data_IF_995364021751
#
_entry.id   IF_995364021751
#
_cell.length_a   1.000
_cell.length_b   1.000
_cell.length_c   1.000
_cell.angle_alpha   90.00
_cell.angle_beta   90.00
_cell.angle_gamma   90.00
#
_symmetry.space_group_name_H-M   'P 1'
#
loop_
_entity.id
_entity.type
_entity.pdbx_description
1 polymer ?
#
# COMPACT_ATOMS: atom_id res chain seq x y z
N UNK A 1 -3.69 -5.84 -45.98
CA UNK A 1 -4.12 -4.29 -45.42
C UNK A 1 -4.66 -4.89 -43.90
N UNK A 2 -3.24 -4.67 -42.81
CA UNK A 2 -3.14 -5.64 -41.56
C UNK A 2 -3.85 -4.40 -40.56
N UNK A 3 -4.86 -4.28 -40.20
CA UNK A 3 -6.04 -3.05 -39.61
C UNK A 3 -4.79 -3.00 -37.89
N UNK A 4 -4.17 -2.04 -37.64
CA UNK A 4 -3.73 -1.61 -36.77
C UNK A 4 -4.37 -1.73 -35.63
N UNK A 5 -4.71 -1.80 -34.38
CA UNK A 5 -5.32 -1.94 -33.05
C UNK A 5 -5.44 -0.41 -33.28
N UNK A 6 -6.79 0.28 -32.98
CA UNK A 6 -6.73 1.53 -32.61
C UNK A 6 -6.15 1.88 -31.24
N UNK A 7 -5.10 2.38 -31.04
CA UNK A 7 -4.57 2.46 -29.49
C UNK A 7 -5.99 3.60 -29.22
N UNK A 8 -6.30 3.76 -27.82
CA UNK A 8 -6.91 3.90 -27.14
C UNK A 8 -6.17 5.59 -26.85
N UNK A 9 -7.07 6.80 -26.71
CA UNK A 9 -5.63 7.85 -26.75
C UNK A 9 -5.66 7.66 -24.80
N UNK A 10 -5.95 6.41 -24.28
CA UNK A 10 -5.06 6.15 -22.60
C UNK A 10 -5.12 4.73 -22.31
N UNK A 11 -4.07 4.53 -21.85
CA UNK A 11 -3.37 3.51 -21.71
C UNK A 11 -3.24 3.01 -19.89
N UNK A 12 -4.24 2.69 -18.89
CA UNK A 12 -3.90 2.35 -17.67
C UNK A 12 -2.93 1.14 -17.56
N UNK A 13 -1.70 1.15 -16.47
CA UNK A 13 -1.27 0.11 -16.36
C UNK A 13 -0.80 0.23 -14.73
N UNK A 14 -0.61 -0.95 -13.96
CA UNK A 14 0.51 -0.35 -13.13
C UNK A 14 1.42 -0.42 -13.17
N UNK A 15 2.07 -0.04 -12.01
CA UNK A 15 3.64 0.13 -11.81
C UNK A 15 4.23 0.29 -10.40
N UNK A 16 5.26 -0.08 -10.06
CA UNK A 16 5.88 0.14 -8.68
C UNK A 16 6.67 1.46 -8.88
N UNK A 17 6.27 2.28 -7.67
CA UNK A 17 7.34 3.67 -8.03
C UNK A 17 8.15 3.13 -6.45
N UNK A 18 9.79 3.38 -6.36
CA UNK A 18 10.01 3.66 -4.92
C UNK A 18 9.59 4.78 -4.61
N UNK A 19 9.84 4.22 -2.93
CA UNK A 19 9.34 6.04 -2.43
C UNK A 19 10.35 5.63 -1.01
N UNK A 20 11.03 6.46 0.00
CA UNK A 20 11.29 6.72 1.31
C UNK A 20 10.25 6.65 1.98
N UNK A 21 10.68 5.81 2.70
CA UNK A 21 9.33 5.64 4.05
C UNK A 21 10.53 6.50 5.37
N UNK A 22 9.99 7.40 5.56
CA UNK A 22 9.76 8.31 6.50
C UNK A 22 9.19 7.97 8.56
N UNK A 23 9.70 7.63 9.27
CA UNK A 23 9.47 6.87 10.06
C UNK A 23 9.72 7.68 11.26
N UNK A 24 8.59 8.12 11.91
CA UNK A 24 8.48 9.04 12.80
C UNK A 24 8.42 8.30 14.13
N UNK A 25 9.07 9.27 14.63
CA UNK A 25 9.55 8.80 16.60
C UNK A 25 8.92 9.91 17.24
N UNK A 26 8.77 10.70 17.15
CA UNK A 26 8.46 12.05 17.48
C UNK A 26 7.13 12.62 17.18
N UNK A 27 6.25 13.47 17.46
CA UNK A 27 5.09 14.61 16.93
C UNK A 27 5.51 16.13 16.78
N UNK A 28 6.92 16.07 17.43
CA UNK A 28 7.13 17.87 17.73
C UNK A 28 8.52 18.23 16.59
N UNK A 29 7.85 19.36 15.70
CA UNK A 29 8.26 19.47 14.46
C UNK A 29 9.96 20.42 15.02
N UNK A 30 9.98 20.50 15.79
CA UNK A 30 11.50 21.27 16.08
C UNK A 30 12.59 19.76 16.43
N UNK A 31 11.91 18.93 16.79
CA UNK A 31 13.06 17.82 16.84
C UNK A 31 13.21 17.09 15.51
N UNK A 32 12.00 17.36 14.66
CA UNK A 32 12.04 17.05 13.39
C UNK A 32 12.90 17.35 12.18
N UNK A 33 13.09 18.32 12.46
CA UNK A 33 13.97 19.96 11.46
C UNK A 33 15.25 19.79 11.95
N UNK A 34 15.43 19.20 13.52
CA UNK A 34 17.08 19.40 13.72
C UNK A 34 17.61 17.81 13.34
N UNK A 35 16.58 16.78 13.36
CA UNK A 35 17.08 15.16 12.78
C UNK A 35 17.47 15.09 11.80
N UNK A 36 16.61 15.70 11.10
CA UNK A 36 16.59 15.92 9.41
C UNK A 36 18.10 16.82 8.59
N UNK A 37 18.09 17.73 9.41
CA UNK A 37 19.38 18.86 9.61
C UNK A 37 20.57 17.97 9.79
N UNK A 38 20.85 17.40 10.92
CA UNK A 38 21.70 16.22 11.08
C UNK A 38 21.82 15.08 10.04
N UNK A 39 20.92 14.65 10.04
CA UNK A 39 20.71 13.43 8.52
C UNK A 39 21.26 14.10 7.46
N UNK A 40 21.09 15.08 6.38
CA UNK A 40 21.29 15.50 5.26
C UNK A 40 22.69 16.51 5.65
N UNK A 41 23.41 16.69 6.76
CA UNK A 41 24.45 17.92 6.98
C UNK A 41 23.81 19.35 6.53
N UNK A 42 22.72 19.48 6.56
CA UNK A 42 22.61 20.37 6.37
C UNK A 42 22.14 21.15 5.08
N UNK A 43 22.53 20.11 4.13
CA UNK A 43 21.99 20.10 2.61
C UNK A 43 20.06 19.75 2.85
N UNK A 44 19.81 21.00 2.01
CA UNK A 44 18.07 20.88 1.97
C UNK A 44 18.07 19.99 0.46
N UNK A 45 18.96 19.59 -0.56
CA UNK A 45 18.87 19.35 -2.03
C UNK A 45 18.79 17.54 -1.85
N UNK A 46 18.88 17.32 -0.66
CA UNK A 46 19.88 15.90 -0.60
C UNK A 46 18.93 14.73 -0.87
N UNK A 47 17.76 14.77 -0.91
CA UNK A 47 16.78 13.26 -1.44
C UNK A 47 16.07 13.89 -2.85
N UNK A 48 16.49 14.83 -3.36
CA UNK A 48 16.31 15.10 -4.92
C UNK A 48 14.63 14.41 -5.40
N UNK A 49 13.69 15.37 -4.44
CA UNK A 49 12.63 14.90 -5.01
C UNK A 49 11.66 13.44 -4.94
N UNK A 50 12.48 12.66 -4.07
CA UNK A 50 11.86 11.22 -3.98
C UNK A 50 10.37 11.62 -3.24
N UNK A 51 10.06 10.62 -3.64
CA UNK A 51 8.37 10.50 -2.56
C UNK A 51 8.46 9.97 -1.25
N UNK A 52 7.68 10.36 -0.62
CA UNK A 52 8.08 9.52 1.13
C UNK A 52 6.49 9.37 1.50
N UNK A 53 6.58 8.24 2.06
CA UNK A 53 5.56 7.36 2.76
C UNK A 53 5.80 7.93 4.29
N UNK A 54 5.23 8.81 5.36
CA UNK A 54 5.20 9.44 6.64
C UNK A 54 4.78 7.63 7.17
N UNK A 55 5.46 6.96 8.06
CA UNK A 55 4.93 6.15 8.68
C UNK A 55 4.98 6.28 10.53
N UNK A 56 3.70 6.45 10.74
CA UNK A 56 3.59 7.10 12.05
C UNK A 56 2.84 5.62 13.06
N UNK A 57 3.39 5.05 12.81
CA UNK A 57 2.85 3.47 13.91
C UNK A 57 3.10 3.75 15.42
N UNK A 58 4.89 4.17 15.05
CA UNK A 58 5.62 4.27 16.53
C UNK A 58 4.63 4.98 17.70
N UNK A 59 4.02 6.35 17.10
CA UNK A 59 3.82 7.41 17.82
C UNK A 59 1.92 7.59 17.50
N UNK A 60 1.39 6.65 17.36
CA UNK A 60 0.04 6.58 17.45
C UNK A 60 -0.46 6.96 17.71
N UNK A 61 -0.54 7.10 19.17
CA UNK A 61 -1.03 7.57 20.34
C UNK A 61 -0.60 9.35 20.32
N UNK A 62 0.33 9.84 19.96
CA UNK A 62 0.75 11.22 19.54
C UNK A 62 0.40 12.10 18.38
N UNK A 63 -0.11 11.04 17.62
CA UNK A 63 -0.19 11.06 15.85
C UNK A 63 -1.43 12.57 15.72
N UNK A 64 -2.51 12.83 16.88
CA UNK A 64 -3.38 13.77 17.04
C UNK A 64 -2.42 15.40 17.52
N UNK A 65 -1.23 15.33 17.57
CA UNK A 65 -0.67 16.55 17.77
C UNK A 65 0.24 16.86 17.06
N UNK A 66 0.49 16.13 16.06
CA UNK A 66 1.31 16.15 14.68
C UNK A 66 0.38 17.47 13.89
N UNK A 67 1.23 18.95 13.48
CA UNK A 67 0.82 19.64 12.80
C UNK A 67 1.42 19.16 11.28
N UNK A 68 0.21 18.13 10.38
CA UNK A 68 0.61 18.14 9.09
C UNK A 68 1.11 18.95 8.31
N UNK A 69 0.57 20.27 8.57
CA UNK A 69 0.81 21.25 7.46
C UNK A 69 2.16 21.75 7.64
N UNK A 70 2.69 21.57 9.02
CA UNK A 70 3.81 22.11 9.25
C UNK A 70 4.69 20.74 8.39
N UNK A 71 4.60 19.37 9.00
CA UNK A 71 5.62 18.66 8.80
C UNK A 71 5.75 18.54 7.61
N UNK A 72 4.47 18.30 6.33
CA UNK A 72 4.35 18.22 4.78
C UNK A 72 5.42 19.71 4.58
N UNK A 73 5.32 21.12 4.74
CA UNK A 73 6.09 21.81 4.33
C UNK A 73 7.52 21.48 4.55
N UNK A 74 7.98 20.62 5.87
CA UNK A 74 9.24 20.37 6.58
C UNK A 74 9.90 19.92 5.58
N UNK A 75 9.07 18.46 5.20
CA UNK A 75 9.52 17.31 4.49
C UNK A 75 9.43 17.71 2.82
N UNK A 76 8.85 18.60 2.32
CA UNK A 76 9.08 19.22 1.05
C UNK A 76 10.49 20.10 0.86
N UNK A 77 10.64 20.86 1.85
CA UNK A 77 12.28 21.78 2.24
C UNK A 77 13.50 20.84 2.05
N UNK A 78 12.96 19.55 2.09
CA UNK A 78 14.32 18.78 2.15
C UNK A 78 14.36 17.83 1.08
N UNK A 79 13.43 18.69 -0.23
CA UNK A 79 12.75 17.49 -1.06
C UNK A 79 12.83 15.81 -0.70
N UNK A 80 11.82 15.84 0.24
CA UNK A 80 11.00 14.98 0.41
C UNK A 80 9.36 14.95 -0.15
N UNK A 81 8.95 14.69 -0.76
CA UNK A 81 7.51 14.83 -1.39
C UNK A 81 6.51 14.04 -0.49
N UNK A 82 6.24 14.15 0.54
CA UNK A 82 5.09 13.07 1.15
C UNK A 82 3.95 12.91 -0.01
N UNK A 83 3.52 11.57 0.16
CA UNK A 83 2.51 11.42 -0.65
C UNK A 83 1.52 10.22 -0.17
N UNK A 84 1.82 9.62 1.56
CA UNK A 84 1.11 9.06 1.86
C UNK A 84 1.49 8.75 3.36
N UNK A 85 0.09 8.66 4.11
CA UNK A 85 0.77 8.12 5.35
C UNK A 85 0.44 6.48 5.64
N UNK A 86 1.36 6.06 6.49
CA UNK A 86 1.17 4.55 7.18
C UNK A 86 1.01 4.80 8.60
N UNK A 87 0.08 3.67 8.81
CA UNK A 87 0.00 3.44 10.40
C UNK A 87 -1.11 4.23 11.45
N UNK A 88 -1.79 5.10 10.61
CA UNK A 88 -2.50 6.25 10.70
C UNK A 88 -4.01 5.76 11.19
N UNK A 89 -4.26 5.89 12.39
CA UNK A 89 -5.71 5.46 13.29
C UNK A 89 -6.66 6.03 12.37
N UNK A 90 -7.67 5.23 12.76
CA UNK A 90 -9.22 5.62 11.69
C UNK A 90 -9.42 7.44 11.83
N UNK A 91 -9.46 7.78 13.63
CA UNK A 91 -10.21 8.97 13.88
C UNK A 91 -9.00 10.29 13.25
N UNK A 92 -7.58 9.48 12.49
CA UNK A 92 -6.65 10.58 11.57
C UNK A 92 -6.97 10.33 10.11
N UNK A 93 -7.67 9.99 9.87
CA UNK A 93 -8.34 9.76 8.40
C UNK A 93 -8.27 11.22 7.65
N UNK A 94 -9.73 11.08 8.05
CA UNK A 94 -10.43 12.25 7.25
C UNK A 94 -9.21 13.24 7.43
N UNK A 95 -8.57 14.07 8.70
CA UNK A 95 -7.62 14.86 8.58
C UNK A 95 -6.72 14.71 7.60
N UNK A 96 -5.91 13.44 7.62
CA UNK A 96 -4.64 13.19 6.52
C UNK A 96 -5.11 13.39 5.40
N UNK A 97 -6.50 12.75 4.48
CA UNK A 97 -7.17 12.98 3.56
C UNK A 97 -7.03 14.96 3.31
N UNK A 98 -7.55 15.61 4.20
CA UNK A 98 -7.73 17.21 3.85
C UNK A 98 -6.22 17.93 3.61
N UNK A 99 -5.51 17.22 3.86
CA UNK A 99 -4.00 17.67 3.58
C UNK A 99 -3.21 16.63 2.08
N UNK A 100 -4.41 16.02 1.40
CA UNK A 100 -4.08 15.40 -0.11
C UNK A 100 -3.03 14.57 0.37
N UNK A 101 -3.48 13.82 1.45
CA UNK A 101 -2.15 12.66 1.84
C UNK A 101 -3.07 11.55 1.73
N UNK A 102 -2.28 10.14 0.91
CA UNK A 102 -3.43 9.11 0.84
C UNK A 102 -2.87 8.35 1.68
N UNK A 103 -4.02 7.23 2.15
CA UNK A 103 -3.67 6.29 3.49
C UNK A 103 -3.18 4.93 2.80
N UNK A 104 -2.09 4.99 3.16
CA UNK A 104 -1.13 3.60 3.10
C UNK A 104 -1.44 2.46 4.13
N UNK A 105 -2.24 1.29 3.90
CA UNK A 105 -2.25 0.80 4.56
C UNK A 105 -1.18 -0.70 4.65
N UNK A 106 -0.12 -0.71 4.03
CA UNK A 106 1.19 -1.28 3.76
C UNK A 106 1.15 -2.49 2.94
N UNK A 107 -0.18 -3.00 2.52
CA UNK A 107 -0.44 -3.88 1.63
C UNK A 107 -0.60 -3.75 0.02
N UNK A 108 -0.28 -2.74 -0.12
CA UNK A 108 -0.22 -2.39 -1.51
C UNK A 108 1.18 -2.64 -2.46
N UNK A 109 1.86 -3.08 -2.13
CA UNK A 109 3.54 -4.26 -2.72
C UNK A 109 2.86 -5.49 -2.49
N UNK A 110 1.97 -6.02 -1.19
CA UNK A 110 1.51 -7.84 -1.81
C UNK A 110 0.60 -7.85 -2.28
N UNK A 111 -0.48 -6.35 -2.74
CA UNK A 111 -1.66 -7.11 -3.74
C UNK A 111 -1.19 -6.57 -5.43
N UNK A 112 -0.28 -6.18 -5.37
CA UNK A 112 -0.18 -5.61 -6.91
C UNK A 112 0.28 -6.97 -7.63
N UNK A 113 1.24 -8.02 -7.39
CA UNK A 113 1.34 -9.04 -7.67
C UNK A 113 0.55 -10.38 -7.29
N UNK A 114 -0.53 -10.11 -6.57
CA UNK A 114 -1.34 -11.30 -6.80
C UNK A 114 -2.69 -10.56 -7.70
N UNK A 115 -3.25 -9.32 -7.90
CA UNK A 115 -4.46 -8.82 -8.86
C UNK A 115 -3.71 -8.75 -10.33
N UNK A 116 -2.75 -9.19 -10.77
CA UNK A 116 -2.09 -9.55 -12.38
C UNK A 116 -2.66 -11.15 -12.47
N UNK A 117 -2.90 -12.05 -11.26
CA UNK A 117 -3.43 -13.17 -11.46
C UNK A 117 -4.85 -13.19 -11.18
N UNK A 118 -5.59 -12.01 -11.08
CA UNK A 118 -6.98 -12.00 -11.07
C UNK A 118 -7.74 -11.48 -12.19
N UNK A 119 -7.05 -11.75 -13.11
CA UNK A 119 -7.86 -11.34 -14.73
C UNK A 119 -9.62 -12.25 -14.41
N UNK A 120 -10.51 -11.80 -14.55
CA UNK A 120 -12.01 -12.56 -14.33
C UNK A 120 -11.62 -13.70 -15.25
N UNK A 121 -11.29 -15.05 -14.49
CA UNK A 121 -11.60 -16.10 -15.36
C UNK A 121 -13.38 -16.28 -15.80
N UNK A 122 -13.56 -16.39 -16.77
CA UNK A 122 -14.61 -16.63 -17.82
C UNK A 122 -15.69 -17.61 -16.98
N UNK A 123 -16.62 -17.62 -15.88
CA UNK A 123 -17.61 -17.95 -15.56
C UNK A 123 -17.53 -19.31 -15.51
N UNK A 124 -17.18 -20.03 -14.91
CA UNK A 124 -16.95 -21.75 -14.56
C UNK A 124 -18.58 -21.89 -14.73
N UNK A 125 -19.24 -22.06 -15.59
CA UNK A 125 -20.69 -22.75 -15.76
C UNK A 125 -20.79 -24.26 -14.19
N UNK A 126 -21.55 -24.22 -13.66
CA UNK A 126 -21.61 -25.45 -12.24
C UNK A 126 -21.60 -26.64 -13.56
N UNK A 127 -20.82 -27.18 -13.61
CA UNK A 127 -21.60 -28.83 -13.85
C UNK A 127 -22.32 -29.83 -13.00
N UNK A 128 -23.03 -29.76 -12.84
CA UNK A 128 -24.38 -30.25 -12.17
C UNK A 128 -23.98 -31.76 -12.25
N UNK A 129 -23.28 -32.97 -11.75
CA UNK A 129 -23.41 -34.19 -12.15
C UNK A 129 -22.88 -34.92 -11.09
N UNK A 130 -23.24 -35.96 -10.53
CA UNK A 130 -24.34 -36.75 -10.47
C UNK A 130 -24.52 -37.43 -9.09
N UNK A 131 -25.85 -37.51 -8.44
CA UNK A 131 -26.10 -38.82 -6.84
C UNK A 131 -25.46 -39.66 -6.86
N UNK A 132 -24.82 -39.88 -5.33
CA UNK A 132 -24.13 -41.11 -5.04
C UNK A 132 -24.69 -42.58 -5.10
N UNK A 133 -24.00 -43.34 -5.94
CA UNK A 133 -24.72 -44.53 -5.43
C UNK A 133 -24.24 -45.80 -4.38
N UNK A 134 -25.29 -46.17 -3.30
CA UNK A 134 -24.71 -46.57 -2.54
C UNK A 134 -23.76 -47.95 -2.65
N UNK A 135 -23.17 -48.25 -1.90
CA UNK A 135 -21.46 -48.96 -1.29
C UNK A 135 -22.00 -50.76 -1.38
N UNK A 136 -21.06 -51.47 -1.85
CA UNK A 136 -21.28 -52.88 -2.01
C UNK A 136 -20.58 -52.84 -0.28
N UNK A 137 -21.61 -53.86 0.56
CA UNK A 137 -20.98 -54.76 1.85
C UNK A 137 -20.02 -55.79 1.43
N UNK A 138 -18.65 -55.77 2.74
CA UNK A 138 -17.84 -56.82 2.61
C UNK A 138 -18.99 -58.54 3.07
N UNK A 139 -18.77 -59.29 2.52
CA UNK A 139 -18.86 -60.79 2.70
C UNK A 139 -17.77 -61.53 3.25
N UNK A 140 -18.06 -62.34 4.17
CA UNK A 140 -17.30 -62.87 5.53
C UNK A 140 -16.07 -64.16 4.69
N UNK A 141 -14.72 -64.42 5.88
CA UNK A 141 -13.57 -65.18 5.32
C UNK A 141 -13.87 -66.57 4.96
N UNK A 142 -12.54 -67.42 5.11
CA UNK A 142 -12.46 -69.06 5.25
C UNK A 142 -11.62 -69.02 6.43
N UNK A 143 -11.57 -69.75 7.12
CA UNK A 143 -10.43 -70.17 8.31
C UNK A 143 -9.99 -71.69 7.63
N UNK A 144 -8.55 -71.69 7.84
CA UNK A 144 -7.93 -72.99 7.91
C UNK A 144 -7.20 -72.59 8.79
#
# INVERSE_FOLDING_TARGET
MSKSPSSLPIEIKISTVVAISTILHSADPIAIDAALKQMTGGVSDFFEDEFAVIDIAGIAEEAGRIDWESLVALLRKYRLNAVAVRGAPAALHDLIRAHDLFLDDGSSGLQAGNREREMPAAATVPIEAAAPMPAPTPAPAPAA
#
